data_IF_982914901712
#
_entry.id   IF_982914901712
#
_cell.length_a   1.000
_cell.length_b   1.000
_cell.length_c   1.000
_cell.angle_alpha   90.00
_cell.angle_beta   90.00
_cell.angle_gamma   90.00
#
_symmetry.space_group_name_H-M   'P 1'
#
loop_
_entity.id
_entity.type
_entity.pdbx_description
1 polymer ?
#
# COMPACT_ATOMS: atom_id res chain seq x y z
N UNK A 1 2.77 -5.83 -5.54
CA UNK A 1 2.71 -5.09 -4.59
C UNK A 1 1.68 -3.92 -4.28
N UNK A 2 0.91 -3.60 -3.75
CA UNK A 2 0.05 -2.19 -3.45
C UNK A 2 0.99 -1.13 -2.55
N UNK A 3 0.94 -0.07 -3.01
CA UNK A 3 1.96 0.72 -2.17
C UNK A 3 0.99 1.91 -1.41
N UNK A 4 0.78 1.80 -0.24
CA UNK A 4 0.08 3.27 0.35
C UNK A 4 0.45 4.56 0.84
N UNK A 5 -0.09 5.34 1.66
CA UNK A 5 0.49 6.26 2.15
C UNK A 5 0.86 6.20 3.87
N UNK A 6 -0.34 5.75 3.90
CA UNK A 6 -0.38 5.06 5.22
C UNK A 6 0.13 3.89 5.33
N UNK A 7 0.37 3.56 6.77
CA UNK A 7 0.73 2.57 7.45
C UNK A 7 -0.92 1.81 8.04
N UNK A 8 -1.73 2.15 8.34
CA UNK A 8 -3.34 2.03 8.79
C UNK A 8 -4.09 1.48 7.54
N UNK A 9 -3.48 2.08 6.48
CA UNK A 9 -4.19 1.28 5.18
C UNK A 9 -5.72 1.99 5.09
N UNK A 10 -5.76 2.89 6.19
CA UNK A 10 -7.16 3.43 6.13
C UNK A 10 -7.31 4.97 6.40
N UNK A 11 -7.83 6.00 5.37
CA UNK A 11 -7.60 7.49 5.55
C UNK A 11 -8.24 8.20 4.47
N UNK A 12 -8.93 9.67 5.15
CA UNK A 12 -9.52 10.63 3.95
C UNK A 12 -9.09 11.61 3.94
N UNK A 13 -9.03 11.96 2.82
CA UNK A 13 -8.29 13.04 2.12
C UNK A 13 -9.04 14.50 2.64
N UNK A 14 -8.77 15.28 3.86
CA UNK A 14 -9.35 16.03 4.56
C UNK A 14 -10.61 17.22 3.98
N UNK A 15 -10.11 17.25 2.76
CA UNK A 15 -10.93 18.22 2.20
C UNK A 15 -11.97 17.45 1.26
N UNK A 16 -12.07 16.37 0.74
CA UNK A 16 -13.06 15.72 0.10
C UNK A 16 -13.93 14.39 0.42
N UNK A 17 -13.21 14.09 1.80
CA UNK A 17 -14.07 12.98 1.98
C UNK A 17 -13.98 11.81 1.60
N UNK A 18 -12.58 11.93 0.38
CA UNK A 18 -12.85 10.42 -0.17
C UNK A 18 -11.43 9.62 0.45
N UNK A 19 -11.20 8.70 0.53
CA UNK A 19 -10.75 7.70 1.01
C UNK A 19 -9.28 7.40 0.03
N UNK A 20 -8.22 7.87 0.07
CA UNK A 20 -7.55 8.26 -1.64
C UNK A 20 -5.65 7.45 -1.10
N UNK A 21 -5.69 6.54 0.36
CA UNK A 21 -4.58 6.59 0.54
C UNK A 21 -3.40 5.61 -0.05
N UNK A 22 -4.49 4.61 -1.05
CA UNK A 22 -3.88 4.12 -2.44
C UNK A 22 -3.07 4.60 -3.23
N UNK A 23 -1.53 4.58 -3.43
CA UNK A 23 -1.21 5.17 -4.65
C UNK A 23 -1.03 4.33 -5.77
N UNK A 24 -0.26 3.16 -6.13
CA UNK A 24 -0.24 2.22 -6.85
C UNK A 24 0.02 1.03 -6.64
N UNK A 25 -0.01 0.10 -7.99
CA UNK A 25 0.38 -1.69 -7.48
C UNK A 25 2.45 -1.03 -8.20
N UNK A 26 3.42 -1.97 -7.44
CA UNK A 26 4.77 -1.79 -7.80
C UNK A 26 4.75 -3.23 -8.42
N UNK A 27 5.71 -3.40 -9.60
CA UNK A 27 6.12 -4.75 -9.90
C UNK A 27 7.65 -5.20 -8.67
N UNK A 28 7.49 -6.00 -7.87
CA UNK A 28 8.98 -6.02 -6.89
C UNK A 28 9.42 -7.33 -7.60
N UNK A 29 10.67 -7.63 -8.08
CA UNK A 29 11.69 -8.49 -7.94
C UNK A 29 11.39 -9.55 -7.13
N UNK A 30 10.33 -11.05 -7.35
CA UNK A 30 10.13 -11.54 -5.89
C UNK A 30 10.80 -12.78 -6.48
N UNK A 31 11.09 -13.87 -5.74
CA UNK A 31 11.10 -15.24 -5.70
C UNK A 31 10.18 -15.71 -5.63
N UNK A 32 9.36 -15.05 -4.80
CA UNK A 32 7.84 -15.41 -4.41
C UNK A 32 6.20 -15.09 -5.53
N UNK A 33 5.73 -16.23 -5.46
CA UNK A 33 4.78 -16.59 -6.74
C UNK A 33 3.46 -15.13 -6.20
N UNK A 34 2.72 -14.60 -7.56
CA UNK A 34 2.45 -13.35 -6.37
C UNK A 34 0.93 -13.59 -5.41
N UNK A 35 0.59 -14.66 -5.41
CA UNK A 35 -0.45 -15.39 -4.82
C UNK A 35 0.37 -15.69 -3.63
N UNK A 36 1.73 -16.07 -2.96
CA UNK A 36 2.30 -15.89 -1.93
C UNK A 36 2.04 -14.53 -0.87
N UNK A 37 2.13 -13.62 -1.87
CA UNK A 37 2.08 -12.20 -1.06
C UNK A 37 0.44 -11.88 -0.62
N UNK A 38 -0.50 -11.86 -1.98
CA UNK A 38 -1.80 -11.57 -1.84
C UNK A 38 -2.77 -12.92 -0.58
N UNK A 39 -1.91 -13.62 -0.59
CA UNK A 39 -3.20 -14.30 0.21
C UNK A 39 -2.18 -13.62 1.89
N UNK A 40 -1.41 -13.37 1.81
CA UNK A 40 -0.48 -12.79 3.20
C UNK A 40 -1.19 -11.38 3.53
N UNK A 41 -1.87 -10.74 2.31
CA UNK A 41 -2.42 -9.10 2.67
C UNK A 41 -1.26 -8.42 2.73
N UNK A 42 0.15 -8.60 1.99
CA UNK A 42 0.87 -7.78 2.20
C UNK A 42 1.34 -6.38 1.40
N UNK A 43 1.63 -5.64 1.91
CA UNK A 43 1.49 -4.18 1.05
C UNK A 43 2.74 -2.71 1.34
N UNK A 44 3.35 -2.07 0.61
CA UNK A 44 4.32 -1.26 1.17
C UNK A 44 3.59 0.20 1.30
N UNK A 45 4.16 0.74 2.04
CA UNK A 45 4.30 1.92 2.92
C UNK A 45 5.07 3.06 2.63
N UNK A 46 4.47 4.31 1.82
CA UNK A 46 5.98 5.73 2.16
C UNK A 46 6.01 5.46 3.67
N UNK A 47 7.09 6.10 4.22
CA UNK A 47 7.58 6.39 5.37
C UNK A 47 8.70 7.16 5.26
N UNK A 48 7.84 8.55 6.04
CA UNK A 48 8.90 9.64 6.64
C UNK A 48 10.13 9.44 7.56
N UNK A 49 11.44 9.03 7.30
CA UNK A 49 12.98 8.67 8.51
C UNK A 49 12.75 10.83 8.97
N UNK A 50 12.27 10.68 9.95
CA UNK A 50 12.73 11.95 10.44
C UNK A 50 14.10 11.96 11.71
#
# INVERSE_FOLDING_TARGET
MPLYTTLNRFGVLSTTGLSTNYVMNMYLQSEQSEEWWVLRGAAAFIQDQE
#
